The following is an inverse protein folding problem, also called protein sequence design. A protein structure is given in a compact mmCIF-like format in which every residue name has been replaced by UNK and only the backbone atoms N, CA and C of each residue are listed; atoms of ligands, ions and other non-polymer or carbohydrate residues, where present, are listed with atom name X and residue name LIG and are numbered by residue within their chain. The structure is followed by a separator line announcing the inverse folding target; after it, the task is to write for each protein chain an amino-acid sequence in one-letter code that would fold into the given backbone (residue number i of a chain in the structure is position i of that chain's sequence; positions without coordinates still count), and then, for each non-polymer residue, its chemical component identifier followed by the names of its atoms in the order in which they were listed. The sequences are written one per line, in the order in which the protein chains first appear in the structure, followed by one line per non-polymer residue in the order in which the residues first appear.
data_IF_356188041450
#
_entry.id   IF_356188041450
#
_cell.length_a   1.000
_cell.length_b   1.000
_cell.length_c   1.000
_cell.angle_alpha   90.00
_cell.angle_beta   90.00
_cell.angle_gamma   90.00
#
_symmetry.space_group_name_H-M   'P 1'
#
loop_
_entity.id
_entity.type
_entity.pdbx_description
1 polymer ?
#
# COMPACT_ATOMS: atom_id res chain seq x y z
N UNK A 1 23.99 13.79 3.03
CA UNK A 1 23.35 13.29 2.83
C UNK A 1 23.21 13.14 1.09
N UNK A 2 23.58 12.01 0.25
CA UNK A 2 23.27 12.03 -0.74
C UNK A 2 21.85 12.26 -1.17
N UNK A 3 21.31 12.22 -2.28
CA UNK A 3 20.12 12.48 -2.69
C UNK A 3 19.07 11.61 -2.36
N UNK A 4 19.89 9.97 -3.05
CA UNK A 4 19.13 8.52 -2.29
C UNK A 4 18.35 9.04 -0.99
N UNK A 5 19.55 8.99 -0.16
CA UNK A 5 19.73 8.53 1.53
C UNK A 5 18.58 9.91 2.13
N UNK A 6 18.30 10.84 1.56
CA UNK A 6 17.49 11.95 1.64
C UNK A 6 15.75 10.92 1.50
N UNK A 7 15.66 10.77 0.17
CA UNK A 7 14.78 9.99 -0.28
C UNK A 7 14.06 8.95 0.75
N UNK A 8 15.00 7.96 1.20
CA UNK A 8 14.76 6.78 1.75
C UNK A 8 13.99 7.26 3.29
N UNK A 9 14.17 8.22 3.71
CA UNK A 9 13.80 8.71 4.95
C UNK A 9 12.77 9.41 4.72
N UNK A 10 12.44 9.26 3.97
CA UNK A 10 10.75 10.04 3.80
C UNK A 10 9.62 8.31 3.73
N UNK A 11 10.28 7.48 3.92
CA UNK A 11 9.47 6.25 3.70
C UNK A 11 9.67 5.87 4.93
N UNK A 12 7.66 5.07 5.32
CA UNK A 12 8.12 4.50 6.35
C UNK A 12 8.65 3.37 6.29
N UNK A 13 8.54 2.14 5.13
CA UNK A 13 8.47 1.14 4.99
C UNK A 13 9.26 0.73 3.67
N UNK A 14 9.89 -0.40 3.59
CA UNK A 14 10.21 -0.47 2.05
C UNK A 14 10.86 0.53 1.38
N UNK A 15 12.18 1.27 2.25
CA UNK A 15 12.27 2.50 1.68
C UNK A 15 14.00 1.95 0.70
N UNK A 16 14.31 0.91 0.74
CA UNK A 16 15.47 0.83 -0.62
C UNK A 16 15.12 0.24 -1.60
N UNK A 17 13.53 -0.23 -1.71
CA UNK A 17 12.83 -1.16 -2.96
C UNK A 17 12.21 0.73 -3.76
N UNK A 18 11.49 1.64 -2.98
CA UNK A 18 10.64 2.35 -3.57
C UNK A 18 11.78 3.18 -3.87
N UNK A 19 13.14 4.07 -3.37
CA UNK A 19 14.04 4.80 -3.93
C UNK A 19 14.49 4.08 -5.38
N UNK A 20 14.81 2.99 -5.09
CA UNK A 20 14.95 2.49 -6.77
C UNK A 20 14.83 2.61 -7.42
N UNK A 21 13.00 2.14 -7.18
CA UNK A 21 11.72 2.65 -8.56
C UNK A 21 11.83 3.56 -8.96
N UNK A 22 11.69 5.04 -8.13
CA UNK A 22 11.77 6.63 -8.11
C UNK A 22 12.94 6.53 -9.14
N UNK A 23 14.47 6.02 -8.83
CA UNK A 23 15.53 6.46 -9.79
C UNK A 23 15.37 5.42 -11.04
N UNK A 24 14.68 4.24 -11.06
CA UNK A 24 14.77 3.54 -12.12
C UNK A 24 13.47 3.94 -12.91
N UNK A 25 12.63 5.13 -12.28
CA UNK A 25 11.50 5.80 -13.14
C UNK A 25 10.67 5.07 -13.79
N UNK A 26 10.14 3.59 -12.47
CA UNK A 26 9.45 2.90 -13.56
C UNK A 26 7.89 3.39 -13.32
N UNK A 27 8.02 4.25 -12.45
CA UNK A 27 6.51 4.91 -12.20
C UNK A 27 5.90 5.78 -13.21
N UNK A 28 6.86 6.31 -14.25
CA UNK A 28 7.09 7.51 -14.82
C UNK A 28 6.03 7.68 -15.96
N UNK A 29 5.83 6.70 -16.90
CA UNK A 29 4.73 6.03 -17.92
C UNK A 29 3.58 5.44 -17.65
N UNK A 30 3.26 5.41 -16.08
CA UNK A 30 2.24 4.59 -15.47
C UNK A 30 1.15 6.12 -15.04
N UNK A 31 -0.35 5.02 -15.61
CA UNK A 31 -1.46 5.83 -15.22
C UNK A 31 -1.50 5.70 -13.74
N UNK A 32 -2.25 6.77 -12.69
CA UNK A 32 -2.81 6.60 -11.24
C UNK A 32 -2.78 5.51 -11.03
N UNK A 33 -3.73 4.29 -11.62
CA UNK A 33 -4.75 3.41 -11.13
C UNK A 33 -3.25 2.07 -11.51
N UNK A 34 -2.51 1.76 -12.24
CA UNK A 34 -1.25 0.99 -12.71
C UNK A 34 -0.19 1.11 -11.64
N UNK A 35 -0.12 2.98 -10.80
CA UNK A 35 0.53 2.96 -9.95
C UNK A 35 0.09 2.48 -8.92
N UNK A 36 -1.23 2.97 -8.26
CA UNK A 36 -1.91 2.07 -7.48
C UNK A 36 -1.46 0.94 -6.97
N UNK A 37 -1.56 0.19 -8.07
CA UNK A 37 -2.12 -1.44 -8.52
C UNK A 37 -0.10 -1.58 -8.40
N UNK A 38 0.69 -1.43 -8.89
CA UNK A 38 1.87 -1.73 -8.43
C UNK A 38 2.37 -1.58 -6.99
N UNK A 39 2.33 -0.39 -6.72
CA UNK A 39 2.52 -0.35 -5.37
C UNK A 39 2.01 -1.54 -3.86
N UNK A 40 0.78 -1.69 -5.01
CA UNK A 40 0.49 -2.59 -4.01
C UNK A 40 1.39 -3.95 -3.45
N UNK A 41 1.74 -4.38 -3.98
CA UNK A 41 3.09 -5.00 -3.92
C UNK A 41 3.98 -5.03 -2.53
N UNK A 42 4.25 -3.54 -2.37
CA UNK A 42 5.19 -3.48 -0.90
C UNK A 42 4.01 -3.50 0.30
N UNK A 43 2.96 -3.51 0.02
CA UNK A 43 1.95 -3.62 1.46
C UNK A 43 1.01 -4.93 1.62
N UNK A 44 0.73 -5.53 0.63
CA UNK A 44 0.39 -6.75 0.82
C UNK A 44 1.31 -7.82 0.99
N UNK A 45 0.73 -8.90 2.15
CA UNK A 45 1.48 -9.53 2.87
C UNK A 45 1.22 -10.99 2.62
N UNK A 46 -0.04 -11.56 2.27
CA UNK A 46 -0.88 -12.76 2.47
C UNK A 46 -0.39 -13.77 1.22
N UNK A 47 -0.59 -15.01 1.43
CA UNK A 47 -0.51 -15.58 0.55
C UNK A 47 -1.67 -15.86 -0.40
N UNK A 48 -1.13 -15.72 -1.52
CA UNK A 48 -2.95 -15.97 -2.66
C UNK A 48 -2.45 -17.04 -3.87
N UNK A 49 -3.20 -17.34 -4.17
CA UNK A 49 -3.25 -17.80 -6.23
C UNK A 49 -2.65 -16.52 -6.77
N UNK A 50 -1.69 -16.89 -7.70
CA UNK A 50 -0.89 -15.67 -8.38
C UNK A 50 -1.92 -15.69 -9.78
N UNK A 51 -3.38 -16.10 -10.05
CA UNK A 51 -3.77 -15.60 -11.29
C UNK A 51 -4.66 -14.28 -11.47
N UNK A 52 -3.68 -13.88 -11.91
CA UNK A 52 -4.06 -12.32 -12.18
C UNK A 52 -4.56 -12.18 -13.36
N UNK A 53 -5.13 -11.43 -13.37
CA UNK A 53 -5.84 -10.58 -15.58
C UNK A 53 -5.54 -9.69 -15.38
N UNK A 54 -4.38 -9.07 -15.54
CA UNK A 54 -3.85 -7.49 -15.89
C UNK A 54 -3.17 -7.61 -17.17
N UNK A 55 -3.48 -6.17 -17.32
CA UNK A 55 -3.00 -5.57 -18.78
C UNK A 55 -1.76 -5.83 -18.62
N UNK A 56 -1.61 -5.63 -20.00
CA UNK A 56 0.56 -5.85 -20.76
C UNK A 56 0.92 -4.49 -20.01
N UNK A 57 0.49 -3.60 -19.60
CA UNK A 57 1.41 -2.87 -19.00
C UNK A 57 1.52 -2.76 -17.82
N UNK A 58 0.74 -3.59 -16.34
CA UNK A 58 0.49 -3.78 -15.16
C UNK A 58 1.56 -5.30 -15.59
N UNK A 59 1.54 -6.41 -15.99
CA UNK A 59 2.87 -7.55 -15.97
C UNK A 59 4.04 -6.50 -16.55
N UNK A 60 4.10 -5.57 -17.59
CA UNK A 60 5.00 -4.88 -17.84
C UNK A 60 6.27 -4.22 -16.42
N UNK A 61 5.13 -3.48 -15.82
CA UNK A 61 5.38 -2.86 -14.54
C UNK A 61 5.94 -4.09 -13.68
N UNK A 62 5.43 -4.88 -13.12
CA UNK A 62 5.31 -6.64 -12.21
C UNK A 62 6.94 -6.60 -12.60
N UNK A 63 7.35 -7.24 -13.89
CA UNK A 63 8.56 -7.56 -14.14
C UNK A 63 9.06 -6.72 -13.83
N UNK A 64 9.36 -5.42 -13.92
CA UNK A 64 10.50 -4.26 -13.34
C UNK A 64 10.54 -4.21 -12.19
N UNK A 65 9.63 -4.10 -11.96
CA UNK A 65 10.10 -4.54 -10.02
C UNK A 65 10.31 -5.60 -9.53
N UNK A 66 10.26 -6.85 -9.88
CA UNK A 66 10.83 -7.88 -9.70
C UNK A 66 12.39 -7.72 -9.53
N UNK A 67 12.27 -7.16 -11.66
CA UNK A 67 14.45 -7.27 -11.61
C UNK A 67 14.85 -6.42 -10.88
N UNK A 68 13.91 -5.16 -9.79
CA UNK A 68 14.50 -4.19 -8.98
C UNK A 68 14.57 -4.83 -7.99
N UNK A 69 13.96 -5.97 -7.49
CA UNK A 69 14.10 -6.29 -6.14
C UNK A 69 15.38 -8.01 -6.47
N UNK A 70 15.30 -8.52 -7.30
CA UNK A 70 16.41 -9.29 -7.57
C UNK A 70 18.00 -8.47 -7.64
N UNK A 71 17.78 -7.70 -8.45
CA UNK A 71 19.01 -6.54 -7.90
C UNK A 71 19.48 -6.15 -6.82
N UNK A 72 18.84 -6.17 -6.08
CA UNK A 72 18.85 -5.29 -4.43
C UNK A 72 19.22 -7.12 -3.80
N UNK A 73 18.47 -7.80 -3.85
CA UNK A 73 18.80 -9.21 -3.24
C UNK A 73 20.44 -9.60 -3.50
N UNK A 74 20.71 -9.52 -4.59
CA UNK A 74 21.98 -9.44 -5.19
C UNK A 74 23.44 -9.05 -4.56
N UNK A 75 22.94 -7.96 -4.48
CA UNK A 75 24.38 -6.52 -3.68
C UNK A 75 23.86 -6.88 -2.09
N UNK A 76 22.83 -7.24 -1.70
CA UNK A 76 22.83 -7.57 0.31
C UNK A 76 23.63 -9.01 0.26
N UNK A 77 23.59 -10.05 -0.86
CA UNK A 77 24.04 -11.14 -0.60
C UNK A 77 25.79 -10.53 -0.93
N UNK A 78 25.87 -10.17 -1.68
CA UNK A 78 27.74 -9.83 -2.02
C UNK A 78 28.07 -8.79 -1.13
N UNK A 79 27.18 -8.54 0.20
CA UNK A 79 27.78 -7.71 1.31
C UNK A 79 27.09 -8.40 2.54
N UNK A 80 27.44 -9.54 2.32
CA UNK A 80 27.48 -10.90 3.57
C UNK A 80 26.65 -10.49 4.50
N UNK A 81 25.28 -9.93 4.01
CA UNK A 81 24.14 -9.43 4.84
C UNK A 81 23.27 -10.47 5.07
N UNK A 82 23.65 -11.38 6.73
CA UNK A 82 22.98 -12.55 6.65
C UNK A 82 21.37 -12.43 6.31
N UNK A 83 20.83 -13.05 5.30
CA UNK A 83 19.68 -13.37 5.04
C UNK A 83 18.69 -14.15 5.72
N UNK A 84 19.76 -15.32 6.64
CA UNK A 84 18.75 -16.04 7.69
C UNK A 84 18.37 -15.27 9.22
N UNK A 85 18.96 -14.49 9.65
CA UNK A 85 19.03 -13.86 10.81
C UNK A 85 17.96 -12.82 11.25
N UNK A 86 17.14 -12.67 9.78
CA UNK A 86 15.67 -11.80 9.54
C UNK A 86 15.52 -12.73 8.85
N UNK A 87 14.19 -13.65 9.61
CA UNK A 87 13.25 -14.43 8.82
C UNK A 87 11.90 -13.56 8.45
N UNK A 88 12.10 -12.07 9.64
CA UNK A 88 11.06 -11.07 9.40
C UNK A 88 11.23 -10.33 7.75
N UNK A 89 12.53 -10.06 7.60
CA UNK A 89 13.10 -8.74 7.03
C UNK A 89 12.73 -8.37 5.99
N UNK A 90 12.26 -9.56 5.18
CA UNK A 90 11.96 -9.53 3.40
C UNK A 90 10.67 -9.89 3.48
N UNK A 91 9.96 -8.49 3.84
CA UNK A 91 8.32 -8.86 3.26
C UNK A 91 8.57 -9.05 1.75
N UNK A 92 8.42 -10.16 1.26
CA UNK A 92 8.44 -10.42 -0.11
C UNK A 92 7.39 -9.36 -0.64
N UNK A 93 7.39 -9.22 -1.97
CA UNK A 93 6.59 -8.42 -2.72
C UNK A 93 5.63 -9.13 -2.93
N UNK A 94 4.32 -9.17 -2.90
CA UNK A 94 2.90 -9.85 -3.00
C UNK A 94 2.39 -9.26 -4.15
N UNK A 95 2.42 -9.80 -5.57
CA UNK A 95 1.10 -9.22 -6.47
C UNK A 95 -0.13 -9.66 -6.32
N UNK A 96 -1.01 -10.47 -5.29
CA UNK A 96 -1.69 -10.89 -5.30
C UNK A 96 -3.16 -10.40 -5.25
N UNK A 97 -2.73 -8.38 -4.43
CA UNK A 97 -4.04 -7.92 -4.85
C UNK A 97 -3.80 -6.48 -5.81
N UNK A 98 -3.11 -6.94 -6.89
CA UNK A 98 -2.64 -6.28 -7.95
C UNK A 98 -4.34 -5.71 -9.19
N UNK A 99 -4.42 -7.04 -8.94
CA UNK A 99 -5.90 -6.89 -10.01
C UNK A 99 -6.96 -6.15 -9.33
N UNK A 100 -7.02 -6.46 -7.95
CA UNK A 100 -8.03 -5.56 -6.79
C UNK A 100 -7.92 -4.50 -7.19
N UNK A 101 -6.75 -4.06 -6.43
CA UNK A 101 -6.57 -2.22 -6.34
C UNK A 101 -6.16 -1.48 -7.48
N UNK A 102 -6.26 -1.99 -9.20
CA UNK A 102 -6.02 -1.36 -10.35
C UNK A 102 -7.75 -1.26 -10.30
N UNK A 103 -8.65 -2.60 -10.01
CA UNK A 103 -9.93 -2.21 -10.66
C UNK A 103 -10.19 -1.43 -9.19
N UNK A 104 -10.36 -1.01 -8.13
CA UNK A 104 -10.81 -0.31 -6.65
C UNK A 104 -10.23 0.92 -7.72
N UNK A 105 -8.99 1.18 -7.80
CA UNK A 105 -8.68 2.91 -8.19
C UNK A 105 -9.24 3.42 -9.48
N UNK A 106 -9.86 2.32 -10.64
CA UNK A 106 -10.65 2.92 -11.56
C UNK A 106 -12.21 3.02 -11.21
N UNK A 107 -12.51 3.13 -9.96
CA UNK A 107 -13.97 3.29 -9.44
C UNK A 107 -15.03 2.43 -9.53
N UNK A 108 -14.87 0.67 -9.34
CA UNK A 108 -15.09 -0.54 -9.39
C UNK A 108 -16.09 -0.19 -8.23
N UNK A 109 -16.99 -0.87 -7.60
CA UNK A 109 -17.80 -0.83 -6.38
C UNK A 109 -17.07 -1.77 -5.35
N UNK A 110 -16.89 -1.47 -4.46
CA UNK A 110 -16.19 -2.43 -3.22
C UNK A 110 -16.98 -4.12 -3.60
N UNK A 111 -17.96 -4.38 -3.62
CA UNK A 111 -18.88 -5.43 -3.63
C UNK A 111 -18.26 -6.60 -4.68
N UNK A 112 -17.66 -5.59 -6.04
CA UNK A 112 -17.70 -6.13 -7.37
C UNK A 112 -15.72 -6.76 -7.17
N UNK A 113 -14.97 -5.66 -6.75
CA UNK A 113 -13.87 -5.99 -6.12
C UNK A 113 -13.54 -7.50 -5.68
N UNK A 114 -14.64 -7.23 -4.27
CA UNK A 114 -14.27 -8.88 -3.51
C UNK A 114 -14.48 -9.82 -4.71
N UNK A 115 -15.28 -9.95 -5.50
CA UNK A 115 -15.37 -10.92 -6.38
C UNK A 115 -14.12 -11.59 -7.53
N UNK A 116 -12.87 -10.65 -7.14
CA UNK A 116 -11.65 -10.87 -7.84
C UNK A 116 -10.82 -11.78 -7.10
N UNK A 117 -11.21 -12.14 -5.81
CA UNK A 117 -10.25 -12.79 -5.06
C UNK A 117 -10.86 -13.14 -3.86
N UNK A 118 -10.31 -14.10 -3.27
CA UNK A 118 -10.34 -15.23 -2.01
C UNK A 118 -10.19 -14.13 -0.82
N UNK A 119 -9.15 -13.25 -0.56
CA UNK A 119 -8.86 -12.64 0.30
C UNK A 119 -10.13 -12.23 1.17
N UNK A 120 -9.86 -11.53 2.54
CA UNK A 120 -11.12 -11.72 3.25
C UNK A 120 -10.85 -9.88 3.40
N UNK A 121 -12.21 -9.28 3.51
CA UNK A 121 -12.37 -7.73 3.13
C UNK A 121 -11.98 -6.75 3.98
N UNK A 122 -11.60 -7.08 5.29
CA UNK A 122 -10.86 -6.38 6.19
C UNK A 122 -9.33 -6.08 5.59
N UNK A 123 -8.82 -7.57 5.20
CA UNK A 123 -7.47 -7.48 4.75
C UNK A 123 -7.52 -6.26 3.16
N UNK A 124 -8.69 -6.49 2.12
CA UNK A 124 -8.48 -5.58 1.37
C UNK A 124 -8.30 -3.75 1.43
N UNK A 125 -9.58 -3.83 2.90
CA UNK A 125 -9.21 -2.46 3.24
C UNK A 125 -8.09 -2.08 3.83
N UNK A 126 -7.04 -2.67 4.93
CA UNK A 126 -6.46 -2.89 5.70
C UNK A 126 -4.87 -2.60 4.40
N UNK A 127 -5.47 -3.52 3.27
CA UNK A 127 -4.19 -2.74 1.92
C UNK A 127 -4.24 -1.36 1.34
N UNK A 128 -5.32 -1.19 1.09
CA UNK A 128 -5.93 -0.14 0.71
C UNK A 128 -4.93 1.57 1.29
N UNK A 129 -5.64 0.93 2.68
CA UNK A 129 -5.04 1.58 3.70
C UNK A 129 -3.98 2.06 4.12
N UNK A 130 -2.72 1.10 3.70
CA UNK A 130 -2.02 1.11 3.72
C UNK A 130 -1.11 1.72 2.48
N UNK A 131 -1.35 1.40 1.74
CA UNK A 131 -0.94 1.87 0.31
C UNK A 131 -1.36 3.40 0.22
N UNK A 132 -2.37 3.95 -0.05
CA UNK A 132 -2.12 5.45 0.72
C UNK A 132 -1.30 6.15 1.18
N UNK A 133 -0.86 5.66 2.29
CA UNK A 133 0.21 5.99 3.26
C UNK A 133 1.42 6.16 2.54
N UNK A 134 1.51 4.95 1.88
CA UNK A 134 2.91 4.63 0.79
C UNK A 134 2.91 5.89 -0.33
N UNK A 135 1.83 5.75 -0.74
CA UNK A 135 1.73 6.74 -1.96
C UNK A 135 1.58 8.56 -1.74
N UNK A 136 1.27 8.62 -0.09
CA UNK A 136 1.94 9.94 0.29
C UNK A 136 3.52 9.74 0.67
N UNK A 137 4.07 8.54 1.24
CA UNK A 137 5.49 8.78 1.09
C UNK A 137 6.08 9.36 -0.21
N UNK A 138 5.83 8.32 -0.89
CA UNK A 138 6.18 8.35 -2.53
C UNK A 138 6.05 9.89 -3.05
N UNK A 139 4.68 10.60 -2.56
CA UNK A 139 4.52 12.04 -3.14
C UNK A 139 5.53 12.95 -2.36
N UNK A 140 6.21 12.85 -1.28
CA UNK A 140 6.93 13.31 -0.39
C UNK A 140 8.35 13.03 -0.97
N UNK A 141 8.65 11.95 -1.76
CA UNK A 141 10.26 11.56 -2.25
C UNK A 141 10.08 12.71 -3.72
N UNK A 142 9.23 12.72 -3.97
CA UNK A 142 9.14 12.98 -5.60
C UNK A 142 9.03 14.72 -5.85
N UNK A 143 8.46 14.96 -4.27
CA UNK A 143 8.73 16.64 -4.76
C UNK A 143 10.45 17.19 -3.43
N UNK A 144 11.11 16.09 -3.24
CA UNK A 144 12.44 16.11 -2.95
C UNK A 144 13.28 16.28 -3.64
N UNK A 145 13.02 15.06 -4.78
CA UNK A 145 13.43 14.71 -6.09
C UNK A 145 13.74 16.32 -7.10
N UNK A 146 12.67 16.71 -7.22
CA UNK A 146 12.24 17.94 -8.38
C UNK A 146 11.31 17.08 -9.59
N UNK A 147 10.30 15.62 -9.38
CA UNK A 147 9.77 15.22 -10.10
C UNK A 147 8.20 15.81 -9.92
N UNK A 148 7.51 17.09 -10.50
CA UNK A 148 6.52 17.35 -10.30
C UNK A 148 5.22 16.76 -10.88
N UNK A 149 5.40 15.78 -11.81
CA UNK A 149 4.11 14.91 -12.60
C UNK A 149 4.37 13.88 -12.02
N UNK A 150 5.61 13.18 -11.32
CA UNK A 150 5.23 12.03 -10.56
C UNK A 150 4.78 12.83 -9.07
N UNK A 151 5.12 13.77 -8.48
CA UNK A 151 3.94 14.27 -7.67
C UNK A 151 2.49 14.00 -7.49
N UNK A 152 2.05 14.51 -8.87
CA UNK A 152 0.76 14.88 -9.56
C UNK A 152 0.09 13.51 -9.36
N UNK A 153 1.23 12.38 -9.93
CA UNK A 153 0.59 11.35 -10.30
C UNK A 153 0.41 10.78 -8.81
N UNK A 154 1.05 10.69 -7.87
CA UNK A 154 0.73 9.41 -6.87
C UNK A 154 -0.11 10.54 -5.75
N UNK A 155 -0.69 11.98 -6.33
CA UNK A 155 -1.61 12.58 -5.50
C UNK A 155 -2.99 11.83 -6.38
N UNK A 156 -3.14 11.97 -7.33
CA UNK A 156 -4.36 11.48 -8.16
C UNK A 156 -4.30 10.09 -7.66
N UNK A 157 -3.36 9.13 -8.00
CA UNK A 157 -3.62 7.79 -7.24
C UNK A 157 -3.98 7.48 -5.78
N UNK A 158 -3.71 8.83 -4.88
CA UNK A 158 -4.01 8.33 -3.29
C UNK A 158 -5.72 8.61 -4.07
N UNK A 159 -6.09 9.80 -4.52
CA UNK A 159 -7.15 10.50 -4.29
C UNK A 159 -8.45 9.56 -4.74
N UNK A 160 -7.93 8.45 -5.77
CA UNK A 160 -8.42 7.43 -6.49
C UNK A 160 -8.98 6.08 -5.90
N UNK A 161 -7.77 5.93 -4.81
CA UNK A 161 -8.32 4.91 -3.98
C UNK A 161 -8.82 5.61 -2.68
N UNK A 162 -9.02 6.43 -2.36
CA UNK A 162 -9.57 7.41 -0.87
C UNK A 162 -11.14 7.53 -1.11
N UNK A 163 -11.48 6.09 -1.47
CA UNK A 163 -13.30 6.61 -1.34
C UNK A 163 -14.11 5.70 -0.64
N UNK A 164 -15.34 5.79 -0.43
CA UNK A 164 -16.69 5.19 0.39
C UNK A 164 -15.69 3.77 1.75
N UNK A 165 -16.21 2.53 1.75
CA UNK A 165 -16.16 2.02 2.98
C UNK A 165 -14.35 1.72 3.32
N UNK A 166 -13.61 2.25 2.54
CA UNK A 166 -12.44 1.83 3.18
C UNK A 166 -11.64 2.90 3.55
N UNK A 167 -12.38 3.91 3.58
CA UNK A 167 -11.95 5.38 4.25
C UNK A 167 -13.35 6.01 5.01
N UNK A 168 -14.57 5.19 5.25
CA UNK A 168 -15.47 5.57 5.94
C UNK A 168 -15.22 6.16 7.51
N UNK A 169 -15.05 6.58 8.22
CA UNK A 169 -15.41 7.29 9.99
C UNK A 169 -15.07 6.28 10.58
N UNK A 170 -14.32 5.49 11.14
CA UNK A 170 -14.33 5.19 12.67
C UNK A 170 -15.57 5.78 13.39
N UNK A 171 -16.49 4.65 13.89
CA UNK A 171 -17.26 4.48 14.59
C UNK A 171 -17.41 5.35 15.93
N UNK A 172 -16.10 5.44 16.45
CA UNK A 172 -15.70 6.02 17.84
C UNK A 172 -15.26 7.21 17.60
N UNK A 173 -15.22 7.90 16.39
CA UNK A 173 -14.77 9.11 16.18
C UNK A 173 -15.66 10.25 15.17
N UNK A 174 -16.52 9.41 14.23
CA UNK A 174 -17.40 10.54 13.61
C UNK A 174 -18.44 11.11 14.81
N UNK A 175 -18.33 12.16 14.39
CA UNK A 175 -19.47 13.45 15.05
C UNK A 175 -20.73 13.11 15.47
N UNK A 176 -21.06 11.93 14.59
CA UNK A 176 -22.64 11.32 14.58
C UNK A 176 -22.84 10.14 15.84
N UNK A 177 -22.07 9.57 15.89
CA UNK A 177 -21.80 8.40 17.23
C UNK A 177 -21.46 9.17 17.96
N UNK A 178 -21.66 10.11 19.04
CA UNK A 178 -20.86 10.43 20.34
C UNK A 178 -22.30 9.70 21.15
N UNK A 179 -23.57 9.87 20.51
CA UNK A 179 -24.52 9.43 21.13
C UNK A 179 -24.53 7.99 21.84
N UNK A 180 -23.66 6.91 20.32
CA UNK A 180 -23.44 5.54 20.76
C UNK A 180 -21.99 5.45 22.25
N UNK A 181 -21.07 6.12 21.95
CA UNK A 181 -20.16 6.03 22.94
C UNK A 181 -20.78 6.25 24.43
N UNK A 182 -21.80 7.29 24.49
CA UNK A 182 -22.58 7.96 25.71
C UNK A 182 -23.21 6.47 26.34
N UNK A 183 -23.95 5.57 25.60
CA UNK A 183 -24.51 4.62 25.71
C UNK A 183 -24.17 3.44 26.83
N UNK A 184 -22.87 3.29 25.70
CA UNK A 184 -21.93 2.38 26.17
C UNK A 184 -21.25 2.81 27.16
N UNK A 185 -21.04 4.07 27.38
CA UNK A 185 -20.15 4.12 28.86
C UNK A 185 -21.26 4.44 30.08
N UNK A 186 -22.36 4.26 29.59
CA UNK A 186 -23.49 4.59 30.84
C UNK A 186 -23.76 3.06 31.12
N UNK A 187 -23.85 2.11 30.30
CA UNK A 187 -23.81 0.16 30.36
C UNK A 187 -22.91 -0.04 31.42
N UNK A 188 -21.49 0.52 31.35
CA UNK A 188 -20.36 -0.16 32.01
C UNK A 188 -19.97 0.87 33.47
N UNK A 189 -21.26 1.41 33.59
CA UNK A 189 -21.43 1.99 35.35
C UNK A 189 -22.42 1.21 36.03
N UNK A 190 -22.88 0.30 35.61
CA UNK A 190 -23.69 -0.62 37.03
C UNK A 190 -22.70 -1.70 37.92
N UNK A 191 -23.14 -0.92 39.20
CA UNK A 191 -22.58 -1.69 40.14
C UNK A 191 -22.37 -3.06 40.35
N UNK A 192 -21.68 -3.65 40.23
CA UNK A 192 -21.55 -5.25 40.41
C UNK A 192 -21.65 -5.49 41.67
N UNK A 193 -22.95 -5.99 42.35
CA UNK A 193 -24.17 -6.24 43.24
C UNK A 193 -23.01 -6.25 44.56
N UNK A 194 -22.63 -5.94 45.54
CA UNK A 194 -22.02 -6.88 46.78
C UNK A 194 -23.62 -7.91 46.92
N UNK A 195 -23.11 -9.44 47.25
CA UNK A 195 -23.79 -10.10 47.49
C UNK A 195 -23.17 -10.79 48.40
#
# INVERSE_FOLDING_TARGET
FELKGRVACEMGNHELMITQMLFENILQDKQPEEIAALLSCLVFQQRVDDDLEVTASLKEGKKKIEEISEKIMKIEESCDVNQEDSLEYYEKLNFGLMEVVYEWARGKPFAEIMNLTDVQEGIIVRCIQQLNETLRDVKNAALLIGEPVLKQKMQEASDAIKRDIVFAASLYTSEENRHIKQSIEDETLLPVGDE
#
